data_IF_462623937442
#
_entry.id   IF_462623937442
#
_cell.length_a   1.000
_cell.length_b   1.000
_cell.length_c   1.000
_cell.angle_alpha   90.00
_cell.angle_beta   90.00
_cell.angle_gamma   90.00
#
_symmetry.space_group_name_H-M   'P 1'
#
loop_
_entity.id
_entity.type
_entity.pdbx_description
1 polymer ?
#
# COMPACT_ATOMS: atom_id res chain seq x y z
N UNK A 1 14.09 13.68 -2.20
CA UNK A 1 12.39 13.22 -2.55
C UNK A 1 11.80 12.66 -0.98
N UNK A 2 10.75 13.24 -0.36
CA UNK A 2 9.77 12.42 0.48
C UNK A 2 8.54 11.76 -0.14
N UNK A 3 8.18 11.06 0.56
CA UNK A 3 6.79 10.42 0.08
C UNK A 3 6.26 9.76 1.41
N UNK A 4 5.42 10.53 1.75
CA UNK A 4 4.43 10.20 3.23
C UNK A 4 3.16 9.31 3.16
N UNK A 5 3.48 7.71 3.68
CA UNK A 5 2.03 7.15 3.10
C UNK A 5 1.53 6.63 3.97
N UNK A 6 0.16 6.82 3.81
CA UNK A 6 -0.60 5.88 4.85
C UNK A 6 -1.39 4.60 4.21
N UNK A 7 -1.06 3.50 4.67
CA UNK A 7 -2.09 2.77 4.54
C UNK A 7 -2.71 1.80 5.26
N UNK A 8 -4.50 1.89 4.96
CA UNK A 8 -5.68 1.17 5.95
C UNK A 8 -6.46 0.90 5.22
N UNK A 9 -6.91 -0.40 6.59
CA UNK A 9 -8.00 -1.31 6.23
C UNK A 9 -8.72 -2.08 7.29
N UNK A 10 -8.97 -3.59 7.06
CA UNK A 10 -9.31 -4.36 7.92
C UNK A 10 -8.14 -5.51 8.07
N UNK A 11 -7.75 -5.90 9.49
CA UNK A 11 -6.96 -7.00 9.93
C UNK A 11 -7.30 -8.17 9.15
N UNK A 12 -6.18 -8.70 8.36
CA UNK A 12 -6.17 -10.12 7.76
C UNK A 12 -6.23 -9.22 5.80
N UNK A 13 -6.23 -7.87 6.03
CA UNK A 13 -5.77 -7.94 4.47
C UNK A 13 -4.50 -7.41 4.02
N UNK A 14 -4.01 -7.22 4.97
CA UNK A 14 -2.18 -7.48 4.67
C UNK A 14 -1.92 -6.16 4.48
N UNK A 15 -2.50 -5.18 4.82
CA UNK A 15 -2.16 -3.80 5.23
C UNK A 15 -0.35 -3.31 5.74
N UNK A 16 -0.02 -4.10 7.23
CA UNK A 16 1.07 -3.88 7.80
C UNK A 16 2.18 -4.64 6.79
N UNK A 17 1.93 -5.76 6.09
CA UNK A 17 2.90 -6.48 5.17
C UNK A 17 3.25 -5.79 3.80
N UNK A 18 2.03 -4.86 3.35
CA UNK A 18 2.12 -4.38 1.89
C UNK A 18 3.18 -3.36 2.63
N UNK A 19 3.06 -2.42 3.73
CA UNK A 19 3.85 -1.27 3.99
C UNK A 19 5.14 -1.91 4.72
N UNK A 20 5.37 -2.77 5.17
CA UNK A 20 6.47 -3.53 5.50
C UNK A 20 7.64 -3.97 4.18
N UNK A 21 6.88 -4.67 2.95
CA UNK A 21 7.51 -4.75 1.94
C UNK A 21 7.74 -3.28 1.03
N UNK A 22 7.16 -2.76 1.04
CA UNK A 22 7.27 -1.45 0.65
C UNK A 22 8.71 -0.30 1.03
N UNK A 23 8.52 -0.44 2.40
CA UNK A 23 10.21 -0.17 3.09
C UNK A 23 11.22 -0.74 3.46
N UNK A 24 11.30 -2.29 2.83
CA UNK A 24 12.34 -3.01 2.34
C UNK A 24 12.85 -2.79 0.81
N UNK A 25 11.76 -2.72 0.17
CA UNK A 25 12.16 -2.33 -1.40
C UNK A 25 12.48 -0.74 -1.12
N UNK A 26 12.20 0.09 -0.37
CA UNK A 26 12.94 1.71 -0.64
C UNK A 26 14.28 1.11 0.40
N UNK A 27 14.62 0.63 0.90
CA UNK A 27 15.72 0.20 1.95
C UNK A 27 16.92 -0.27 0.60
N UNK A 28 16.51 -1.29 0.01
CA UNK A 28 17.39 -1.90 -1.13
C UNK A 28 17.79 -0.49 -1.88
N UNK A 29 16.95 0.44 -1.76
CA UNK A 29 17.63 1.61 -3.18
C UNK A 29 18.56 2.64 -1.93
N UNK A 30 19.14 2.37 -0.70
CA UNK A 30 19.61 3.39 -0.20
C UNK A 30 18.49 4.41 0.35
N UNK A 31 17.48 4.23 0.55
CA UNK A 31 16.56 5.22 0.72
C UNK A 31 16.49 4.94 2.35
N UNK A 32 15.98 6.11 3.21
CA UNK A 32 15.85 6.24 4.72
C UNK A 32 14.27 5.57 4.24
N UNK A 33 13.92 5.13 5.67
CA UNK A 33 12.61 4.70 5.74
C UNK A 33 11.93 4.82 7.32
N UNK A 34 10.81 5.17 7.27
CA UNK A 34 10.10 4.42 8.70
C UNK A 34 8.79 4.14 8.72
N UNK A 35 8.40 2.91 9.29
CA UNK A 35 7.73 2.33 9.06
C UNK A 35 6.56 2.08 10.68
N UNK A 36 5.43 2.45 10.61
CA UNK A 36 4.91 3.28 11.71
C UNK A 36 3.77 2.51 12.21
N UNK A 37 3.45 0.72 12.10
CA UNK A 37 2.20 -0.06 12.59
C UNK A 37 1.34 0.80 13.37
N UNK A 38 -0.17 0.99 13.72
CA UNK A 38 -0.95 1.12 14.51
C UNK A 38 -2.20 0.11 14.42
N UNK A 39 -2.03 -0.59 15.17
CA UNK A 39 -3.19 -1.50 15.56
C UNK A 39 -3.47 -1.91 17.28
N UNK A 40 -5.06 -1.68 17.30
CA UNK A 40 -5.61 -1.75 18.56
C UNK A 40 -5.85 -3.47 18.96
N UNK A 41 -6.17 -3.91 20.29
CA UNK A 41 -7.01 -5.22 20.71
C UNK A 41 -7.84 -5.59 19.95
N UNK A 42 -8.44 -4.98 19.15
CA UNK A 42 -9.25 -5.23 17.89
C UNK A 42 -8.72 -6.10 16.29
N UNK A 43 -7.54 -6.50 16.86
CA UNK A 43 -6.82 -6.86 15.06
C UNK A 43 -7.88 -7.87 14.45
N UNK A 44 -8.75 -8.71 14.96
CA UNK A 44 -9.89 -9.52 14.12
C UNK A 44 -10.69 -8.78 13.47
N UNK A 45 -10.93 -8.43 12.73
CA UNK A 45 -12.55 -7.03 11.92
C UNK A 45 -12.32 -5.75 12.49
N UNK A 46 -11.29 -5.61 13.50
CA UNK A 46 -11.04 -4.12 13.47
C UNK A 46 -9.91 -3.51 12.25
N UNK A 47 -10.13 -2.22 12.80
CA UNK A 47 -9.04 -1.62 11.36
C UNK A 47 -7.61 -1.46 12.00
N UNK A 48 -6.39 -1.46 10.91
CA UNK A 48 -5.24 -1.62 10.77
C UNK A 48 -4.80 -0.67 9.82
N UNK A 49 -3.87 -0.08 10.34
CA UNK A 49 -2.92 1.08 9.61
C UNK A 49 -1.70 1.17 10.02
N UNK A 50 -1.03 1.54 8.84
CA UNK A 50 0.73 1.90 8.96
C UNK A 50 0.79 3.14 8.33
N UNK A 51 1.53 3.73 8.98
CA UNK A 51 2.35 4.71 8.08
C UNK A 51 3.87 4.92 7.91
N UNK A 52 3.84 4.74 6.13
CA UNK A 52 5.30 4.72 6.26
C UNK A 52 5.90 5.58 5.88
N UNK A 53 6.96 6.35 5.89
CA UNK A 53 7.86 7.51 4.92
C UNK A 53 8.95 6.80 4.47
N UNK A 54 9.15 6.99 2.94
CA UNK A 54 10.15 7.07 2.03
C UNK A 54 11.06 8.31 1.82
N UNK A 55 12.39 8.15 2.14
CA UNK A 55 12.84 9.32 1.56
C UNK A 55 14.13 9.19 1.32
N UNK A 56 15.05 10.17 0.30
CA UNK A 56 16.67 10.24 0.14
C UNK A 56 17.07 11.33 1.28
N UNK A 57 16.47 12.08 1.83
CA UNK A 57 17.13 12.09 2.84
C UNK A 57 17.00 11.93 4.39
N UNK A 58 17.08 11.86 5.42
CA UNK A 58 17.41 11.90 6.96
C UNK A 58 16.50 12.06 7.20
N UNK A 59 15.25 11.49 8.03
CA UNK A 59 13.86 11.53 8.36
C UNK A 59 14.31 11.96 10.00
N UNK A 60 13.59 13.17 10.20
CA UNK A 60 13.86 13.87 11.35
C UNK A 60 12.93 13.31 12.52
N UNK A 61 11.79 12.92 12.05
CA UNK A 61 10.65 11.90 12.72
C UNK A 61 9.81 11.34 12.04
N UNK A 62 9.15 9.98 12.61
CA UNK A 62 7.96 9.58 12.10
C UNK A 62 6.71 9.63 12.40
N UNK A 63 6.68 10.80 12.90
CA UNK A 63 5.19 11.58 13.29
C UNK A 63 4.39 11.97 12.33
N UNK A 64 3.67 11.69 11.12
CA UNK A 64 3.15 11.85 9.89
C UNK A 64 1.44 12.69 10.41
N UNK A 65 1.10 13.51 10.38
CA UNK A 65 -0.69 14.32 9.86
C UNK A 65 -1.09 14.32 8.84
N UNK A 66 -0.44 14.71 7.29
CA UNK A 66 -1.08 15.01 6.52
C UNK A 66 -0.12 14.05 5.34
N UNK A 67 -0.63 13.40 4.73
CA UNK A 67 -0.16 12.41 4.06
C UNK A 67 0.11 12.63 2.01
N UNK A 68 0.83 12.44 1.88
CA UNK A 68 1.29 12.46 0.54
C UNK A 68 0.43 11.62 -0.65
N UNK A 69 0.53 10.67 -0.01
CA UNK A 69 -0.71 9.27 -0.53
C UNK A 69 -1.37 8.30 0.45
N UNK A 70 -2.28 7.95 0.65
CA UNK A 70 -3.32 7.35 0.97
C UNK A 70 -4.11 5.95 0.06
N UNK A 71 -3.55 4.80 0.76
CA UNK A 71 -4.30 3.42 0.16
C UNK A 71 -5.12 2.87 0.96
N UNK A 72 -6.71 3.30 0.85
CA UNK A 72 -7.82 2.60 1.85
C UNK A 72 -8.67 1.19 1.20
N UNK A 73 -8.35 0.37 2.07
CA UNK A 73 -8.97 -1.24 1.41
C UNK A 73 -10.51 -0.92 2.20
N UNK A 74 -11.10 -0.26 3.03
CA UNK A 74 -12.59 -0.06 3.28
C UNK A 74 -12.89 1.29 3.65
N UNK A 75 -14.39 1.15 3.94
CA UNK A 75 -14.96 2.31 4.21
C UNK A 75 -14.67 3.47 5.85
N UNK A 76 -14.67 2.71 6.97
CA UNK A 76 -13.92 3.28 7.75
C UNK A 76 -12.50 3.75 7.61
N UNK A 77 -11.91 2.91 7.27
CA UNK A 77 -10.40 4.01 6.73
C UNK A 77 -10.67 5.16 6.01
N UNK A 78 -11.28 4.98 4.87
CA UNK A 78 -11.65 6.17 3.95
C UNK A 78 -11.90 7.50 4.92
N UNK A 79 -13.19 7.16 5.61
CA UNK A 79 -13.54 8.33 6.52
C UNK A 79 -12.88 9.14 7.30
N UNK A 80 -12.10 8.10 7.74
CA UNK A 80 -10.88 8.85 8.86
C UNK A 80 -9.34 9.06 8.12
N UNK A 81 -9.32 8.88 7.23
CA UNK A 81 -8.01 9.59 6.45
C UNK A 81 -8.06 10.03 5.35
N UNK A 82 -9.13 10.02 4.09
CA UNK A 82 -9.66 11.16 3.06
C UNK A 82 -9.25 12.36 3.37
N UNK A 83 -9.31 13.19 4.63
CA UNK A 83 -9.46 14.45 5.10
C UNK A 83 -7.57 14.76 5.16
N UNK A 84 -6.66 13.50 5.33
CA UNK A 84 -5.75 13.86 6.11
C UNK A 84 -4.47 13.75 4.81
N UNK A 85 -5.04 13.47 3.06
CA UNK A 85 -4.41 13.86 2.56
C UNK A 85 -4.38 14.80 1.65
N UNK A 86 -2.60 15.31 1.24
CA UNK A 86 -2.55 16.65 1.35
C UNK A 86 -2.90 16.96 -0.37
N UNK A 87 -3.68 18.42 -0.19
CA UNK A 87 -4.12 19.00 -2.09
C UNK A 87 -3.06 18.82 -2.61
N UNK A 88 -3.57 17.98 -3.82
CA UNK A 88 -2.51 16.99 -5.23
C UNK A 88 -1.74 15.89 -4.67
N UNK A 89 -2.62 15.60 -3.76
CA UNK A 89 -1.68 14.00 -3.17
C UNK A 89 -2.94 12.68 -3.62
N UNK A 90 -2.25 11.99 -3.19
CA UNK A 90 -2.77 10.29 -4.38
C UNK A 90 -3.84 9.84 -3.45
N UNK A 91 -5.03 9.58 -3.89
CA UNK A 91 -5.79 8.38 -2.82
C UNK A 91 -5.96 7.24 -3.79
N UNK A 92 -5.57 6.04 -3.21
CA UNK A 92 -5.82 4.82 -3.97
C UNK A 92 -7.03 4.10 -2.95
N UNK A 93 -7.72 3.33 -3.83
CA UNK A 93 -9.20 2.56 -2.70
C UNK A 93 -9.52 1.30 -3.64
N UNK A 94 -9.61 0.44 -3.09
CA UNK A 94 -10.50 -1.03 -3.45
C UNK A 94 -11.95 -0.73 -3.05
N UNK A 95 -13.04 -0.72 -4.01
CA UNK A 95 -14.27 -0.53 -4.40
C UNK A 95 -14.80 -1.56 -4.02
N UNK A 96 -14.27 -2.60 -3.31
CA UNK A 96 -15.11 -4.06 -3.12
C UNK A 96 -15.18 -3.79 -1.38
N UNK A 97 -14.12 -2.90 -0.60
CA UNK A 97 -14.57 -2.54 0.61
C UNK A 97 -14.77 -0.89 0.67
N UNK A 98 -15.63 -0.55 0.17
CA UNK A 98 -15.89 1.13 -0.38
C UNK A 98 -17.47 0.91 -0.23
N UNK A 99 -18.48 1.52 0.25
CA UNK A 99 -19.72 1.89 0.17
C UNK A 99 -20.07 3.25 -0.78
N UNK A 100 -19.43 4.32 0.12
CA UNK A 100 -19.37 5.87 -0.28
C UNK A 100 -17.86 5.86 -1.19
N UNK A 101 -17.85 6.30 -1.87
CA UNK A 101 -16.60 6.34 -3.00
C UNK A 101 -15.94 7.75 -2.22
N UNK A 102 -14.83 7.66 -2.49
CA UNK A 102 -14.15 9.37 -2.36
C UNK A 102 -15.08 10.69 -2.93
N UNK A 103 -14.64 11.60 -1.89
CA UNK A 103 -15.75 13.34 -2.35
C UNK A 103 -14.76 14.24 -3.07
N UNK A 104 -13.47 13.81 -2.38
CA UNK A 104 -12.64 15.23 -2.46
C UNK A 104 -11.92 15.17 -4.52
N UNK A 105 -12.15 16.56 -4.57
CA UNK A 105 -11.56 16.79 -6.32
C UNK A 105 -10.47 17.55 -6.19
N UNK A 106 -9.98 17.72 -5.04
CA UNK A 106 -8.22 18.59 -5.05
C UNK A 106 -7.06 17.55 -5.06
N UNK A 107 -7.27 15.98 -5.29
CA UNK A 107 -6.51 15.17 -4.99
C UNK A 107 -6.65 14.19 -6.09
N UNK A 108 -5.84 13.42 -6.61
CA UNK A 108 -6.07 12.04 -7.76
C UNK A 108 -6.45 11.14 -6.61
N UNK A 109 -7.68 10.53 -7.14
CA UNK A 109 -8.20 9.42 -6.90
C UNK A 109 -7.91 8.36 -8.45
N UNK A 110 -7.46 7.38 -7.44
CA UNK A 110 -7.94 6.17 -8.23
C UNK A 110 -7.94 4.83 -7.87
N UNK A 111 -8.89 3.56 -8.22
CA UNK A 111 -9.46 2.54 -8.11
C UNK A 111 -8.30 1.41 -8.54
N UNK A 112 -8.83 0.17 -7.68
CA UNK A 112 -8.11 -1.27 -7.97
C UNK A 112 -9.32 -2.10 -7.23
N UNK A 113 -9.76 -2.83 -8.22
CA UNK A 113 -10.75 -3.90 -7.89
C UNK A 113 -9.60 -5.41 -7.97
N UNK A 114 -8.67 -5.04 -6.23
CA UNK A 114 -7.47 -5.72 -6.21
C UNK A 114 -8.39 -7.56 -6.08
N UNK A 115 -9.20 -7.51 -5.42
CA UNK A 115 -10.08 -8.92 -5.23
C UNK A 115 -10.13 -9.69 -6.32
N UNK A 116 -10.31 -9.05 -7.89
CA UNK A 116 -10.52 -9.86 -9.05
C UNK A 116 -9.07 -10.04 -9.65
N UNK A 117 -7.86 -8.75 -9.41
CA UNK A 117 -6.68 -9.18 -9.71
C UNK A 117 -6.09 -10.67 -8.84
N UNK A 118 -6.38 -10.90 -7.98
CA UNK A 118 -5.74 -11.76 -6.84
C UNK A 118 -6.04 -13.08 -7.67
N UNK A 119 -7.91 -13.10 -7.87
CA UNK A 119 -8.92 -14.40 -8.51
C UNK A 119 -7.92 -14.42 -9.83
N UNK A 120 -8.01 -13.72 -10.60
CA UNK A 120 -7.26 -14.03 -11.93
C UNK A 120 -5.07 -14.84 -11.85
N UNK A 121 -4.59 -14.20 -10.68
CA UNK A 121 -3.05 -14.85 -10.31
C UNK A 121 -3.54 -16.17 -9.89
N UNK A 122 -5.11 -16.26 -9.50
CA UNK A 122 -5.02 -17.78 -8.69
C UNK A 122 -4.76 -17.38 -7.10
N UNK A 123 -4.73 -17.17 -6.30
CA UNK A 123 -4.45 -16.63 -5.03
C UNK A 123 -4.91 -15.38 -4.40
N UNK A 124 -5.81 -15.80 -3.49
CA UNK A 124 -6.71 -14.59 -3.07
C UNK A 124 -5.54 -13.47 -1.77
N UNK A 125 -4.41 -14.04 -1.19
CA UNK A 125 -3.33 -14.15 -0.43
C UNK A 125 -2.65 -12.75 -0.85
N UNK A 126 -2.51 -12.83 -2.02
CA UNK A 126 -1.53 -11.86 -2.65
C UNK A 126 -2.27 -10.23 -3.28
N UNK A 127 -4.17 -10.53 -2.58
CA UNK A 127 -4.53 -9.16 -2.53
C UNK A 127 -3.53 -7.59 -2.49
N UNK A 128 -3.04 -7.75 -1.29
CA UNK A 128 -2.12 -6.72 -1.03
C UNK A 128 -1.33 -6.46 -2.06
N UNK A 129 -0.98 -7.47 -2.57
CA UNK A 129 0.22 -7.23 -3.74
C UNK A 129 0.08 -6.57 -4.98
N UNK A 130 -1.22 -6.85 -5.38
CA UNK A 130 -2.33 -6.17 -5.95
C UNK A 130 -2.45 -4.68 -6.24
N UNK A 131 -2.92 -4.11 -4.37
CA UNK A 131 -3.29 -3.15 -4.43
C UNK A 131 -1.68 -1.90 -4.42
N UNK A 132 -0.73 -2.88 -3.72
CA UNK A 132 0.83 -2.21 -4.03
C UNK A 132 1.15 -2.07 -5.62
N UNK A 133 0.88 -2.84 -6.65
CA UNK A 133 0.99 -2.66 -8.12
C UNK A 133 0.34 -1.48 -8.49
N UNK A 134 -1.07 -1.10 -8.03
CA UNK A 134 -1.71 0.30 -8.34
C UNK A 134 -0.60 1.25 -8.02
N UNK A 135 -0.09 0.93 -6.84
CA UNK A 135 0.41 2.49 -5.94
C UNK A 135 1.91 3.01 -7.12
N UNK A 136 2.78 1.65 -7.17
CA UNK A 136 3.75 1.53 -8.06
C UNK A 136 3.92 1.91 -9.59
N UNK A 137 2.77 1.55 -10.12
CA UNK A 137 2.57 1.95 -11.23
C UNK A 137 1.87 3.49 -11.37
N UNK A 138 1.45 4.09 -10.28
CA UNK A 138 1.51 5.41 -10.18
C UNK A 138 2.47 6.58 -9.79
N UNK A 139 2.88 6.18 -8.88
CA UNK A 139 4.21 6.47 -7.82
C UNK A 139 5.23 5.48 -7.90
N UNK A 140 6.48 5.84 -8.86
CA UNK A 140 7.21 4.86 -9.48
C UNK A 140 8.17 4.95 -8.06
N UNK A 141 8.14 4.86 -6.92
CA UNK A 141 9.32 5.16 -6.29
C UNK A 141 10.37 4.22 -5.95
N UNK A 142 9.96 3.48 -6.01
CA UNK A 142 11.17 2.31 -5.93
C UNK A 142 10.89 1.26 -7.58
N UNK A 143 12.33 1.17 -7.58
CA UNK A 143 12.71 0.45 -8.75
C UNK A 143 11.96 -1.04 -8.57
N UNK A 144 11.08 -1.43 -9.63
CA UNK A 144 10.82 -2.66 -10.10
C UNK A 144 12.02 -3.79 -9.59
N UNK A 145 13.19 -3.95 -10.05
CA UNK A 145 14.34 -4.48 -9.89
C UNK A 145 14.69 -4.76 -8.40
N UNK A 146 13.97 -3.96 -7.54
CA UNK A 146 14.30 -4.05 -5.56
C UNK A 146 13.37 -4.58 -5.21
N UNK A 147 12.36 -4.70 -5.76
CA UNK A 147 10.86 -5.61 -5.21
C UNK A 147 11.18 -7.20 -4.85
N UNK A 148 12.00 -7.82 -6.10
CA UNK A 148 12.54 -9.19 -5.94
C UNK A 148 13.39 -9.43 -4.32
N UNK A 149 14.10 -8.29 -3.82
CA UNK A 149 14.90 -8.36 -2.77
C UNK A 149 14.02 -7.95 -1.59
N UNK A 150 13.22 -6.66 -1.58
CA UNK A 150 12.22 -6.39 -0.59
C UNK A 150 11.04 -7.67 -0.33
N UNK A 151 10.83 -8.56 -1.58
CA UNK A 151 9.96 -9.82 -0.83
C UNK A 151 10.62 -10.52 -0.23
N UNK A 152 11.50 -10.83 -0.76
CA UNK A 152 13.14 -12.07 -0.09
C UNK A 152 13.51 -11.65 1.75
N UNK A 153 12.86 -10.59 1.79
CA UNK A 153 13.72 -10.03 3.10
C UNK A 153 12.17 -10.11 4.03
N UNK A 154 10.72 -10.12 3.82
CA UNK A 154 9.49 -10.59 4.33
C UNK A 154 9.09 -11.95 4.34
N UNK A 155 9.55 -12.15 3.09
CA UNK A 155 9.28 -13.97 2.57
C UNK A 155 9.68 -14.75 3.22
N UNK A 156 9.78 -15.92 4.63
CA UNK A 156 10.82 -16.82 5.06
C UNK A 156 11.01 -17.83 3.77
N UNK A 157 12.05 -17.76 4.04
CA UNK A 157 12.90 -18.92 2.90
C UNK A 157 12.46 -20.31 2.42
N UNK A 158 11.67 -20.72 3.50
CA UNK A 158 10.33 -21.54 3.02
C UNK A 158 9.01 -21.55 2.44
N UNK A 159 9.14 -20.71 2.16
CA UNK A 159 7.81 -19.73 0.98
C UNK A 159 8.54 -19.12 0.27
N UNK A 160 9.57 -19.34 -0.81
CA UNK A 160 10.53 -18.43 -1.31
C UNK A 160 9.60 -18.47 -3.02
N UNK A 161 8.97 -20.17 -2.41
CA UNK A 161 7.89 -19.93 -4.48
C UNK A 161 6.99 -18.83 -4.33
N UNK A 162 6.72 -18.47 -3.28
CA UNK A 162 5.68 -17.01 -3.10
C UNK A 162 6.18 -15.88 -3.65
N UNK A 163 7.48 -15.54 -3.79
CA UNK A 163 8.16 -14.31 -4.75
C UNK A 163 7.41 -14.12 -5.55
N UNK A 164 8.09 -15.03 -7.20
CA UNK A 164 7.16 -14.78 -8.06
C UNK A 164 5.84 -14.82 -8.15
N UNK A 165 4.89 -15.56 -7.25
CA UNK A 165 3.46 -15.15 -7.43
C UNK A 165 3.01 -13.53 -6.92
N UNK A 166 3.97 -13.06 -5.61
CA UNK A 166 3.57 -12.10 -5.18
C UNK A 166 3.87 -10.65 -6.46
N UNK A 167 5.16 -11.07 -6.99
CA UNK A 167 5.67 -10.02 -7.90
C UNK A 167 4.43 -10.37 -9.22
N UNK A 168 3.85 -11.21 -9.97
CA UNK A 168 2.98 -11.41 -10.86
C UNK A 168 1.74 -10.36 -10.28
N UNK A 169 1.44 -10.56 -9.13
CA UNK A 169 0.11 -10.38 -8.86
C UNK A 169 0.83 -8.34 -8.40
N UNK A 170 1.92 -8.00 -8.34
CA UNK A 170 2.01 -6.81 -8.69
C UNK A 170 1.99 -6.20 -9.72
N UNK A 171 2.64 -6.74 -10.81
CA UNK A 171 2.67 -6.32 -12.18
C UNK A 171 1.13 -6.28 -12.65
N UNK A 172 0.12 -7.35 -12.31
CA UNK A 172 -1.33 -7.56 -12.53
C UNK A 172 -2.30 -6.15 -12.22
N UNK A 173 -1.69 -5.77 -10.78
CA UNK A 173 -2.04 -4.29 -10.00
C UNK A 173 -1.57 -2.91 -10.83
N UNK A 174 -0.43 -3.40 -11.60
CA UNK A 174 0.10 -2.22 -12.19
C UNK A 174 -1.00 -1.84 -13.70
N UNK A 175 -1.40 -3.17 -14.12
CA UNK A 175 -2.09 -2.94 -14.90
C UNK A 175 -3.67 -2.88 -14.80
N UNK A 176 -4.09 -2.78 -13.87
CA UNK A 176 -5.40 -3.12 -13.63
C UNK A 176 -5.95 -1.95 -12.88
N UNK A 177 -5.00 -0.99 -12.25
CA UNK A 177 -5.36 0.53 -11.83
C UNK A 177 -6.56 1.49 -12.71
N UNK A 178 -7.45 2.09 -12.36
CA UNK A 178 -7.52 3.12 -13.41
C UNK A 178 -7.68 4.50 -11.94
N UNK A 179 -7.47 5.52 -12.87
CA UNK A 179 -7.79 7.01 -12.97
C UNK A 179 -8.91 7.57 -12.78
N UNK A 180 -9.69 7.92 -11.90
CA UNK A 180 -11.04 8.76 -11.86
C UNK A 180 -11.01 9.84 -12.00
#
# INVERSE_FOLDING_TARGET
>A
MKEEIIIAGFGGQGVLSMGKILAYCAIMQDMEVTWMPSYGPEMRGGTANVSVILSDKKISSPIVTKYDTAIILNQQSLDKFESTVKPGGLLIYDPNGIINPPTRTDIKICKIDAINVAAQVGNAKVYNMAVMGAYLKIKPIVSFDNIDKGLAKCIPARYSDLIALNKQAIEEGMKAVEEL
#
